data_IF_975142056812
#
_entry.id   IF_975142056812
#
_cell.length_a   1.000
_cell.length_b   1.000
_cell.length_c   1.000
_cell.angle_alpha   90.00
_cell.angle_beta   90.00
_cell.angle_gamma   90.00
#
_symmetry.space_group_name_H-M   'P 1'
#
loop_
_entity.id
_entity.type
_entity.pdbx_description
1 polymer ?
#
# COMPACT_ATOMS: atom_id res chain seq x y z
N UNK A 1 0.63 -4.34 14.19
CA UNK A 1 2.52 -4.35 15.12
C UNK A 1 2.99 -4.42 13.60
N UNK A 2 2.83 -5.29 12.36
CA UNK A 2 4.02 -4.78 11.46
C UNK A 2 4.36 -3.75 10.82
N UNK A 3 3.45 -3.08 10.62
CA UNK A 3 3.67 -1.15 9.98
C UNK A 3 4.65 -0.78 10.75
N UNK A 4 4.64 -0.83 11.96
CA UNK A 4 5.25 -0.12 13.18
C UNK A 4 6.93 -0.38 13.11
N UNK A 5 7.03 -1.39 12.95
CA UNK A 5 8.69 -2.15 13.11
C UNK A 5 8.77 -1.91 11.32
N UNK A 6 8.23 -2.01 10.49
CA UNK A 6 8.70 -1.01 8.99
C UNK A 6 8.87 -0.12 8.96
N UNK A 7 8.16 0.63 9.46
CA UNK A 7 8.24 2.39 9.82
C UNK A 7 9.37 2.82 10.06
N UNK A 8 9.66 2.49 11.26
CA UNK A 8 11.03 2.53 12.30
C UNK A 8 12.39 2.25 11.32
N UNK A 9 12.56 0.92 10.21
CA UNK A 9 13.37 0.43 9.54
C UNK A 9 13.55 1.36 8.51
N UNK A 10 12.25 1.93 7.79
CA UNK A 10 11.85 2.83 6.43
C UNK A 10 12.77 4.08 7.19
N UNK A 11 12.68 4.64 8.12
CA UNK A 11 12.79 5.41 9.15
C UNK A 11 14.64 5.61 8.99
N UNK A 12 15.25 4.43 9.23
CA UNK A 12 16.89 4.58 9.94
C UNK A 12 17.49 4.46 7.95
N UNK A 13 16.50 3.79 7.37
CA UNK A 13 17.66 3.69 6.18
C UNK A 13 17.65 4.54 5.44
N UNK A 14 16.45 5.15 5.57
CA UNK A 14 16.61 6.94 4.47
C UNK A 14 16.75 7.43 4.89
N UNK A 15 18.02 7.86 5.03
CA UNK A 15 18.53 9.05 5.99
C UNK A 15 17.94 10.45 5.02
N UNK A 16 18.20 11.50 5.78
CA UNK A 16 18.15 12.82 4.81
C UNK A 16 16.63 13.58 5.33
N UNK A 17 17.20 15.06 5.43
CA UNK A 17 15.65 15.66 5.90
C UNK A 17 15.21 16.49 4.85
N UNK A 18 16.29 16.41 3.10
CA UNK A 18 15.15 16.63 2.35
C UNK A 18 13.54 16.55 1.94
N UNK A 19 12.85 17.36 0.86
CA UNK A 19 11.63 16.99 0.97
C UNK A 19 11.31 15.81 -0.23
N UNK A 20 12.34 15.21 -0.84
CA UNK A 20 12.43 13.86 -2.05
C UNK A 20 12.36 12.86 -1.16
N UNK A 21 13.21 13.02 -0.05
CA UNK A 21 13.36 11.58 0.76
C UNK A 21 12.33 11.52 1.65
N UNK A 22 11.49 12.64 2.53
CA UNK A 22 10.21 13.12 2.95
C UNK A 22 9.11 11.94 2.45
N UNK A 23 9.29 12.61 0.92
CA UNK A 23 7.89 12.12 0.07
C UNK A 23 8.11 10.55 -0.06
N UNK A 24 9.82 10.08 -0.16
CA UNK A 24 9.98 8.78 -0.36
C UNK A 24 10.10 7.74 0.73
N UNK A 25 10.01 7.93 1.92
CA UNK A 25 9.79 7.64 3.40
C UNK A 25 7.70 7.21 3.59
N UNK A 26 7.47 8.59 3.13
CA UNK A 26 5.92 8.51 2.70
C UNK A 26 5.22 7.53 2.19
N UNK A 27 5.62 7.32 0.70
CA UNK A 27 5.52 6.28 -0.47
C UNK A 27 5.73 4.81 0.32
N UNK A 28 6.71 4.64 0.45
CA UNK A 28 7.37 3.44 0.94
C UNK A 28 6.51 2.78 2.12
N UNK A 29 5.95 3.60 3.07
CA UNK A 29 5.20 3.53 4.41
C UNK A 29 3.84 3.10 3.74
N UNK A 30 3.22 3.89 2.51
CA UNK A 30 2.17 3.50 2.47
C UNK A 30 2.18 2.37 1.70
N UNK A 31 2.50 2.14 0.43
CA UNK A 31 2.98 0.96 0.07
C UNK A 31 2.66 -0.37 0.41
N UNK A 32 3.63 -0.57 2.08
CA UNK A 32 3.33 -1.53 2.84
C UNK A 32 2.25 -1.49 3.64
N UNK A 33 1.76 -0.42 4.08
CA UNK A 33 0.20 -0.41 4.63
C UNK A 33 -0.83 -1.15 3.47
N UNK A 34 -0.41 -0.67 2.00
CA UNK A 34 -1.25 -0.98 1.17
C UNK A 34 -1.34 -3.00 0.72
N UNK A 35 -0.10 -3.43 0.63
CA UNK A 35 0.21 -4.79 0.68
C UNK A 35 -0.55 -5.41 1.27
N UNK A 36 -0.75 -4.62 3.21
CA UNK A 36 -1.20 -5.62 3.84
C UNK A 36 -2.58 -5.50 3.97
N UNK A 37 -2.74 -4.03 3.73
CA UNK A 37 -4.55 -4.22 3.02
C UNK A 37 -5.19 -4.91 2.47
N UNK A 38 -4.38 -5.31 0.76
CA UNK A 38 -4.33 -6.54 0.04
C UNK A 38 -4.35 -7.90 0.62
N UNK A 39 -3.43 -8.39 1.22
CA UNK A 39 -3.35 -9.75 2.23
C UNK A 39 -4.70 -9.49 2.78
N UNK A 40 -4.83 -8.61 3.78
CA UNK A 40 -6.17 -8.58 5.00
C UNK A 40 -7.48 -8.85 3.96
N UNK A 41 -7.60 -8.39 2.90
CA UNK A 41 -8.91 -8.59 2.09
C UNK A 41 -9.14 -9.59 1.60
N UNK A 42 -8.09 -10.79 1.61
CA UNK A 42 -8.40 -12.13 1.22
C UNK A 42 -8.27 -13.31 2.03
N UNK A 43 -8.02 -12.78 3.79
CA UNK A 43 -7.78 -13.79 4.52
C UNK A 43 -9.68 -13.49 5.29
N UNK A 44 -9.61 -11.84 5.43
CA UNK A 44 -10.64 -11.52 6.57
C UNK A 44 -11.78 -10.87 5.60
N UNK A 45 -13.31 -11.72 5.67
CA UNK A 45 -14.47 -11.16 5.34
C UNK A 45 -14.74 -9.68 5.75
N UNK A 46 -14.30 -9.01 7.15
CA UNK A 46 -14.93 -8.06 7.61
C UNK A 46 -13.84 -6.84 6.74
N UNK A 47 -12.68 -7.14 5.95
CA UNK A 47 -12.10 -6.29 5.68
C UNK A 47 -12.78 -6.33 3.95
N UNK A 48 -12.74 -7.36 3.67
CA UNK A 48 -13.35 -7.45 2.23
C UNK A 48 -14.90 -6.57 2.22
N UNK A 49 -15.17 -6.79 3.10
CA UNK A 49 -16.82 -6.26 3.41
C UNK A 49 -16.55 -4.40 3.25
N UNK A 50 -15.35 -4.36 3.90
CA UNK A 50 -15.05 -3.37 3.92
C UNK A 50 -14.45 -2.18 2.93
N UNK A 51 -13.37 -3.11 2.27
CA UNK A 51 -12.95 -2.70 0.94
C UNK A 51 -13.20 -3.74 -0.44
N UNK A 52 -14.44 -3.77 -0.91
CA UNK A 52 -15.12 -4.79 -1.92
C UNK A 52 -14.05 -4.56 -3.50
N UNK A 53 -14.03 -3.43 -3.81
CA UNK A 53 -13.28 -3.10 -4.99
C UNK A 53 -11.78 -2.11 -4.93
N UNK A 54 -10.98 -2.25 -5.73
CA UNK A 54 -9.77 -1.37 -5.30
C UNK A 54 -10.02 0.20 -5.47
N UNK A 55 -10.98 0.71 -5.99
CA UNK A 55 -11.91 1.80 -6.13
C UNK A 55 -12.46 2.28 -4.73
N UNK A 56 -12.61 1.63 -4.18
CA UNK A 56 -12.43 2.13 -2.20
C UNK A 56 -10.81 2.14 -1.73
N UNK A 57 -9.90 1.63 -2.17
CA UNK A 57 -8.66 1.77 -1.77
C UNK A 57 -8.06 2.57 -2.01
N UNK A 58 -8.28 3.07 -3.35
CA UNK A 58 -8.31 4.99 -4.11
C UNK A 58 -9.18 5.79 -2.90
N UNK A 59 -10.50 5.69 -2.39
CA UNK A 59 -10.76 6.66 -2.01
C UNK A 59 -10.75 6.48 -0.38
N UNK A 60 -10.00 5.51 0.08
CA UNK A 60 -9.46 5.30 1.43
C UNK A 60 -7.86 6.44 1.13
N UNK A 61 -7.28 6.34 0.19
CA UNK A 61 -6.42 7.36 -0.55
C UNK A 61 -4.99 6.21 0.03
N UNK A 62 -4.87 4.82 0.00
CA UNK A 62 -4.00 4.09 0.03
C UNK A 62 -3.39 3.82 -1.43
N UNK A 63 -4.17 4.37 -2.11
CA UNK A 63 -3.68 3.85 -3.92
C UNK A 63 -4.23 5.52 -4.26
N UNK A 64 -3.08 5.43 -5.25
CA UNK A 64 -3.41 6.97 -6.54
C UNK A 64 -4.47 6.36 -7.77
N UNK A 65 -4.97 7.26 -8.32
CA UNK A 65 -5.59 6.95 -9.31
C UNK A 65 -4.45 6.27 -10.40
N UNK A 66 -3.53 6.87 -10.70
CA UNK A 66 -2.50 6.50 -11.47
C UNK A 66 -1.82 5.72 -11.15
N UNK A 67 -1.48 4.61 -9.78
CA UNK A 67 -1.09 3.56 -9.50
C UNK A 67 -1.98 2.24 -9.93
N UNK A 68 -3.18 2.79 -9.69
CA UNK A 68 -4.42 1.85 -9.57
C UNK A 68 -4.86 1.53 -11.48
N UNK A 69 -4.74 2.65 -12.13
CA UNK A 69 -4.72 2.28 -13.45
C UNK A 69 -3.27 1.11 -14.09
N UNK A 70 -2.33 1.42 -13.22
CA UNK A 70 -1.29 0.61 -13.64
C UNK A 70 -1.32 -1.46 -13.10
N UNK A 71 -2.13 -1.08 -11.56
CA UNK A 71 -2.32 -2.45 -11.51
C UNK A 71 -3.28 -3.08 -11.88
N UNK A 72 -4.26 -2.03 -12.50
CA UNK A 72 -5.54 -3.24 -13.66
C UNK A 72 -4.49 -3.53 -14.85
N UNK A 73 -3.60 -2.77 -15.47
CA UNK A 73 -3.01 -3.00 -16.82
C UNK A 73 -2.12 -4.44 -16.18
N UNK A 74 -1.83 -4.49 -15.19
CA UNK A 74 -0.94 -5.93 -14.75
C UNK A 74 -2.20 -7.09 -15.25
N UNK A 75 -1.82 -7.61 -16.34
CA UNK A 75 -2.86 -9.24 -16.58
C UNK A 75 -2.01 -10.61 -15.91
N UNK A 76 -2.06 -10.25 -14.73
CA UNK A 76 -1.40 -12.03 -13.95
C UNK A 76 -2.44 -12.44 -13.88
N UNK A 77 -2.35 -13.68 -13.83
CA UNK A 77 -3.72 -14.96 -13.25
C UNK A 77 -3.68 -14.88 -12.19
N UNK A 78 -2.38 -14.70 -11.01
CA UNK A 78 -2.55 -14.80 -9.72
C UNK A 78 -2.91 -13.28 -9.23
N UNK A 79 -2.64 -13.59 -7.49
CA UNK A 79 -3.20 -12.34 -6.53
C UNK A 79 -2.05 -11.14 -6.65
N UNK A 80 -2.75 -10.36 -6.72
CA UNK A 80 -1.61 -8.59 -7.04
C UNK A 80 -1.13 -8.56 -6.06
N UNK A 81 -0.58 -8.41 -4.79
CA UNK A 81 -0.72 -8.43 -3.29
C UNK A 81 1.35 -8.46 -3.78
N UNK A 82 2.22 -9.51 -4.50
CA UNK A 82 3.41 -8.91 -4.80
C UNK A 82 3.72 -8.33 -6.26
#
# INVERSE_FOLDING_TARGET
MCCYSSAICVATFVRGTDEDKCILRRNIVRYIVLTQALVLRDISLQVRKRFPTPSTLVAAGLLTKEENEILEDIHDPYNRYW
#
